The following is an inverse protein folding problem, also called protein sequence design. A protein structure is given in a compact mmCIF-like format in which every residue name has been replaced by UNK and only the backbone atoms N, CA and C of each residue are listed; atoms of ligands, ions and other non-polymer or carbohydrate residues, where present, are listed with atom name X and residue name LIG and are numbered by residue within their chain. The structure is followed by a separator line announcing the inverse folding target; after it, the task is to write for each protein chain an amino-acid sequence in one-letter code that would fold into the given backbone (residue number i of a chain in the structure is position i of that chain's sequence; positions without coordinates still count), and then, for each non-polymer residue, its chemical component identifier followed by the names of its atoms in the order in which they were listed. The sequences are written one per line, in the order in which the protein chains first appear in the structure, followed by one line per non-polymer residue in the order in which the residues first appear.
data_IF_337857123173
#
_entry.id   IF_337857123173
#
_cell.length_a   1.000
_cell.length_b   1.000
_cell.length_c   1.000
_cell.angle_alpha   90.00
_cell.angle_beta   90.00
_cell.angle_gamma   90.00
#
_symmetry.space_group_name_H-M   'P 1'
#
loop_
_entity.id
_entity.type
_entity.pdbx_description
1 polymer ?
#
# COMPACT_ATOMS: atom_id res chain seq x y z
N UNK A 1 6.46 -0.51 23.20
CA UNK A 1 6.72 -0.42 21.95
C UNK A 1 6.66 1.18 21.87
N UNK A 2 8.17 2.04 21.64
CA UNK A 2 7.71 2.90 21.21
C UNK A 2 6.64 3.66 19.87
N UNK A 3 7.00 5.04 20.18
CA UNK A 3 5.23 5.25 19.17
C UNK A 3 5.96 5.03 17.76
N UNK A 4 7.18 5.32 17.38
CA UNK A 4 7.91 5.48 16.19
C UNK A 4 8.00 3.81 15.97
N UNK A 5 8.01 2.53 16.50
CA UNK A 5 8.12 1.70 16.11
C UNK A 5 6.65 0.96 15.97
N UNK A 6 5.78 1.81 16.52
CA UNK A 6 4.27 1.25 16.50
C UNK A 6 3.84 2.36 14.69
N UNK A 7 4.42 3.47 14.49
CA UNK A 7 3.77 3.74 12.73
C UNK A 7 4.29 3.02 11.76
N UNK A 8 5.65 2.85 12.09
CA UNK A 8 6.76 1.68 11.17
C UNK A 8 5.64 0.29 10.87
N UNK A 9 5.47 -0.09 11.82
CA UNK A 9 4.60 -1.59 11.95
C UNK A 9 3.29 -1.55 10.99
N UNK A 10 2.73 -0.82 11.81
CA UNK A 10 1.23 -0.19 11.16
C UNK A 10 1.43 -0.14 9.23
N UNK A 11 2.28 0.77 8.94
CA UNK A 11 2.70 1.59 7.63
C UNK A 11 3.10 0.10 6.93
N UNK A 12 3.83 -0.65 7.16
CA UNK A 12 4.25 -1.82 6.74
C UNK A 12 3.02 -2.96 6.41
N UNK A 13 2.59 -3.22 7.63
CA UNK A 13 1.03 -4.11 7.37
C UNK A 13 -0.03 -3.35 6.32
N UNK A 14 -0.18 -2.03 6.61
CA UNK A 14 -1.02 -1.25 5.30
C UNK A 14 -0.58 -1.68 3.98
N UNK A 15 0.66 -1.84 3.64
CA UNK A 15 1.66 -1.56 2.20
C UNK A 15 1.45 -3.36 2.33
N UNK A 16 1.54 -4.15 2.90
CA UNK A 16 1.84 -5.61 2.71
C UNK A 16 0.35 -5.69 2.64
N UNK A 17 -0.42 -5.71 3.33
CA UNK A 17 -2.10 -5.76 2.86
C UNK A 17 -3.04 -5.54 1.89
N UNK A 18 -2.30 -3.96 1.53
CA UNK A 18 -2.91 -2.82 0.32
C UNK A 18 -2.06 -3.73 -1.26
N UNK A 19 -0.78 -4.29 -0.66
CA UNK A 19 -0.53 -4.78 -1.87
C UNK A 19 -1.24 -6.57 -2.46
N UNK A 20 -1.13 -7.14 -0.95
CA UNK A 20 -2.03 -8.50 -1.24
C UNK A 20 -3.35 -8.20 -2.01
N UNK A 21 -3.81 -7.62 -1.54
CA UNK A 21 -5.52 -6.85 -1.64
C UNK A 21 -5.52 -6.34 -3.04
N UNK A 22 -4.64 -5.74 -3.52
CA UNK A 22 -4.56 -5.17 -5.36
C UNK A 22 -4.38 -6.84 -6.27
N UNK A 23 -3.60 -7.45 -5.56
CA UNK A 23 -3.15 -8.33 -6.64
C UNK A 23 -4.41 -9.70 -6.68
N UNK A 24 -5.02 -9.77 -5.20
CA UNK A 24 -5.96 -10.53 -5.09
C UNK A 24 -7.20 -10.00 -5.81
N UNK A 25 -7.45 -8.66 -5.73
CA UNK A 25 -8.44 -8.00 -6.91
C UNK A 25 -8.62 -8.42 -8.73
N UNK A 26 -6.79 -8.09 -8.51
CA UNK A 26 -6.55 -8.27 -10.13
C UNK A 26 -7.04 -10.04 -10.87
N UNK A 27 -6.46 -10.91 -9.50
CA UNK A 27 -7.11 -12.18 -9.73
C UNK A 27 -8.46 -12.31 -10.30
N UNK A 28 -9.14 -11.90 -9.36
CA UNK A 28 -10.53 -11.34 -9.16
C UNK A 28 -11.20 -10.99 -10.69
N UNK A 29 -11.11 -9.98 -11.01
CA UNK A 29 -11.13 -9.61 -12.01
C UNK A 29 -10.70 -10.28 -12.93
N UNK A 30 -9.79 -11.29 -13.58
CA UNK A 30 -8.83 -11.84 -14.47
C UNK A 30 -8.21 -11.01 -14.84
N UNK A 31 -7.38 -9.80 -14.75
CA UNK A 31 -6.88 -8.88 -15.00
C UNK A 31 -5.25 -9.26 -14.87
N UNK A 32 -4.07 -9.87 -16.37
CA UNK A 32 -2.83 -10.27 -15.74
C UNK A 32 -2.46 -8.73 -15.94
N UNK A 33 -1.89 -8.83 -15.41
CA UNK A 33 -0.43 -7.32 -15.57
C UNK A 33 0.76 -7.29 -16.95
N UNK A 34 1.48 -8.64 -16.66
CA UNK A 34 1.88 -9.17 -17.57
C UNK A 34 1.85 -9.28 -19.33
N UNK A 35 0.43 -9.41 -19.68
CA UNK A 35 -0.12 -9.96 -20.62
C UNK A 35 -0.88 -8.51 -21.17
N UNK A 36 -1.26 -7.55 -20.21
CA UNK A 36 -1.83 -6.29 -20.26
C UNK A 36 -1.92 -4.77 -19.42
N UNK A 37 -1.13 -4.02 -19.85
CA UNK A 37 -0.60 -2.67 -18.29
C UNK A 37 -1.81 -2.35 -17.51
N UNK A 38 -1.84 -2.21 -16.67
CA UNK A 38 -2.35 -1.74 -15.72
C UNK A 38 -3.67 -0.46 -16.50
N UNK A 39 -4.52 -0.34 -16.47
CA UNK A 39 -5.50 0.93 -16.46
C UNK A 39 -5.95 1.45 -15.59
N UNK A 40 -6.42 2.89 -16.05
CA UNK A 40 -6.74 4.21 -14.81
C UNK A 40 -7.81 3.53 -14.02
N UNK A 41 -8.52 2.88 -13.79
CA UNK A 41 -9.20 2.03 -12.95
C UNK A 41 -8.13 1.15 -11.57
N UNK A 42 -7.52 0.19 -12.04
CA UNK A 42 -6.50 -0.51 -11.96
C UNK A 42 -5.32 0.29 -11.05
N UNK A 43 -5.01 1.64 -11.31
CA UNK A 43 -3.67 2.40 -10.76
C UNK A 43 -4.91 2.97 -9.66
N UNK A 44 -5.70 4.12 -9.81
CA UNK A 44 -6.92 4.65 -8.66
C UNK A 44 -6.89 3.51 -7.80
N UNK A 45 -7.12 1.99 -7.82
CA UNK A 45 -7.74 1.38 -6.67
C UNK A 45 -5.99 0.66 -6.26
N UNK A 46 -4.66 -0.02 -6.94
CA UNK A 46 -3.43 0.44 -6.59
C UNK A 46 -3.16 1.96 -5.47
N UNK A 47 -3.42 3.06 -5.51
CA UNK A 47 -3.24 3.93 -4.98
C UNK A 47 -3.95 4.06 -3.63
N UNK A 48 -5.26 3.75 -4.20
CA UNK A 48 -6.10 3.64 -3.02
C UNK A 48 -6.08 2.79 -1.51
N UNK A 49 -5.48 1.19 -2.28
CA UNK A 49 -4.64 0.67 -1.17
C UNK A 49 -3.52 0.62 -0.82
N UNK A 50 -2.72 1.01 -0.79
CA UNK A 50 -0.87 1.25 -0.77
C UNK A 50 -1.23 3.00 0.26
N UNK A 51 -2.24 3.47 -0.60
CA UNK A 51 -2.15 4.97 -0.44
C UNK A 51 -1.58 5.60 1.70
N UNK A 52 -2.18 4.53 2.07
CA UNK A 52 -2.55 5.04 3.18
C UNK A 52 -1.20 4.17 4.32
N UNK A 53 -1.30 3.36 3.98
CA UNK A 53 0.63 2.62 3.85
C UNK A 53 1.63 3.88 3.43
N UNK A 54 1.94 4.21 2.71
CA UNK A 54 2.60 5.19 2.86
C UNK A 54 2.50 6.43 3.55
N UNK A 55 1.07 6.71 3.87
CA UNK A 55 1.11 8.07 4.91
C UNK A 55 1.70 7.47 6.33
N UNK A 56 1.93 6.16 6.60
CA UNK A 56 2.00 5.75 7.78
C UNK A 56 3.35 6.53 7.71
N UNK A 57 4.14 5.74 6.71
CA UNK A 57 5.42 5.51 6.57
C UNK A 57 5.90 7.04 6.72
N UNK A 58 5.39 8.09 5.96
CA UNK A 58 5.68 9.19 5.90
C UNK A 58 5.93 10.17 7.72
N UNK A 59 4.33 9.81 8.10
CA UNK A 59 4.18 10.06 9.51
C UNK A 59 4.99 9.50 10.39
N UNK A 60 5.98 8.49 10.51
CA UNK A 60 7.00 7.92 11.04
C UNK A 60 8.50 8.67 10.34
N UNK A 61 8.51 8.99 9.65
CA UNK A 61 9.60 9.55 8.55
C UNK A 61 9.77 10.92 9.50
N UNK A 62 8.65 11.80 10.07
CA UNK A 62 8.41 12.60 10.20
C UNK A 62 8.96 12.65 11.68
N UNK A 63 8.33 11.79 12.69
CA UNK A 63 8.84 11.22 13.93
C UNK A 63 10.55 11.37 14.28
N UNK A 64 10.90 10.54 13.34
CA UNK A 64 12.47 10.46 13.07
C UNK A 64 13.86 11.71 13.26
N UNK A 65 12.69 12.83 12.41
CA UNK A 65 13.67 13.74 11.96
C UNK A 65 14.08 15.29 13.03
N UNK A 66 13.32 14.94 14.06
CA UNK A 66 13.79 15.74 15.13
C UNK A 66 14.85 14.98 16.11
#
# INVERSE_FOLDING_TARGET
MSNSSRDLIIAATLIIGGLAAFFFFLYLTGHDPDESPLGLMEWIIAGALLGPGFGYLLKWRKTRGR
#
